data_IF_830401257798
#
_entry.id   IF_830401257798
#
_cell.length_a   1.000
_cell.length_b   1.000
_cell.length_c   1.000
_cell.angle_alpha   90.00
_cell.angle_beta   90.00
_cell.angle_gamma   90.00
#
_symmetry.space_group_name_H-M   'P 1'
#
loop_
_entity.id
_entity.type
_entity.pdbx_description
1 polymer ?
#
# COMPACT_ATOMS: atom_id res chain seq x y z
N UNK A 1 8.39 5.38 -23.25
CA UNK A 1 8.57 5.49 -21.83
C UNK A 1 7.95 4.39 -20.98
N UNK A 2 8.49 3.50 -20.24
CA UNK A 2 8.03 2.94 -19.52
C UNK A 2 7.39 3.31 -18.37
N UNK A 3 6.19 2.31 -17.72
CA UNK A 3 5.38 2.70 -16.71
C UNK A 3 6.72 2.86 -15.46
N UNK A 4 7.60 2.13 -15.38
CA UNK A 4 8.69 2.74 -14.11
C UNK A 4 9.28 3.79 -14.48
N UNK A 5 9.58 4.14 -15.46
CA UNK A 5 10.23 5.52 -15.99
C UNK A 5 9.74 6.91 -15.31
N UNK A 6 8.48 7.06 -15.40
CA UNK A 6 7.45 7.52 -15.04
C UNK A 6 7.47 7.86 -13.25
N UNK A 7 7.62 7.14 -12.60
CA UNK A 7 8.35 6.64 -11.19
C UNK A 7 9.44 6.91 -10.79
N UNK A 8 10.21 6.34 -11.60
CA UNK A 8 11.53 6.67 -11.17
C UNK A 8 12.16 8.24 -11.09
N UNK A 9 11.51 9.00 -12.15
CA UNK A 9 11.14 10.25 -12.53
C UNK A 9 11.02 10.98 -11.18
N UNK A 10 9.43 10.59 -10.44
CA UNK A 10 8.96 11.17 -9.54
C UNK A 10 9.76 11.26 -8.18
N UNK A 11 10.51 10.09 -7.96
CA UNK A 11 11.66 9.49 -7.40
C UNK A 11 12.86 10.33 -7.00
N UNK A 12 13.80 10.75 -8.35
CA UNK A 12 14.36 11.46 -8.73
C UNK A 12 14.29 13.02 -8.12
N UNK A 13 12.99 13.44 -8.43
CA UNK A 13 12.58 14.57 -8.21
C UNK A 13 11.79 14.73 -6.92
N UNK A 14 12.10 13.90 -6.04
CA UNK A 14 11.56 14.01 -4.17
C UNK A 14 10.15 13.94 -4.07
N UNK A 15 9.45 14.37 -4.86
CA UNK A 15 7.94 13.97 -4.97
C UNK A 15 7.59 13.33 -3.90
N UNK A 16 8.13 12.29 -4.44
CA UNK A 16 7.03 10.89 -3.10
C UNK A 16 7.61 10.44 -1.87
N UNK A 17 9.08 11.50 -1.54
CA UNK A 17 9.71 11.49 -0.26
C UNK A 17 9.40 11.28 1.05
N UNK A 18 8.11 10.47 1.63
CA UNK A 18 7.51 10.54 2.93
C UNK A 18 7.90 9.57 3.61
N UNK A 19 8.78 10.07 4.74
CA UNK A 19 9.71 9.35 5.97
C UNK A 19 8.54 9.04 7.09
N UNK A 20 7.29 9.66 6.95
CA UNK A 20 6.61 9.13 8.17
C UNK A 20 5.15 8.22 7.46
N UNK A 21 4.96 7.37 8.93
CA UNK A 21 3.98 6.11 8.22
C UNK A 21 2.25 7.12 7.84
N UNK A 22 1.61 6.26 7.15
CA UNK A 22 0.05 6.52 7.10
C UNK A 22 -0.73 6.08 8.33
N UNK A 23 -1.61 6.95 8.60
CA UNK A 23 -2.52 7.22 10.19
C UNK A 23 -3.05 5.58 10.12
N UNK A 24 -3.36 5.21 8.88
CA UNK A 24 -4.69 4.76 8.60
C UNK A 24 -4.09 2.98 8.50
N UNK A 25 -2.71 3.06 8.34
CA UNK A 25 -1.83 2.02 8.47
C UNK A 25 -1.73 1.40 10.02
N UNK A 26 -0.81 2.77 10.60
CA UNK A 26 -1.25 2.44 12.63
C UNK A 26 -2.30 2.01 12.97
N UNK A 27 -3.45 2.68 12.12
CA UNK A 27 -4.84 2.04 12.59
C UNK A 27 -4.76 0.65 13.04
N UNK A 28 -5.17 0.21 11.59
CA UNK A 28 -5.19 -1.39 11.29
C UNK A 28 -4.14 -2.10 12.18
N UNK A 29 -3.05 -1.96 12.17
CA UNK A 29 -1.67 -2.98 12.87
C UNK A 29 -2.17 -2.58 14.56
N UNK A 30 -2.82 -1.69 14.89
CA UNK A 30 -3.33 -1.10 16.32
C UNK A 30 -4.77 -2.79 16.67
N UNK A 31 -5.41 -2.38 16.18
CA UNK A 31 -7.01 -3.17 15.94
C UNK A 31 -6.76 -4.83 15.50
N UNK A 32 -5.80 -4.99 14.51
CA UNK A 32 -5.32 -6.50 14.16
C UNK A 32 -4.29 -7.58 14.51
N UNK A 33 -3.59 -6.54 15.23
CA UNK A 33 -1.87 -6.90 15.49
C UNK A 33 -1.38 -6.68 16.92
N UNK A 34 -1.00 -5.60 17.11
CA UNK A 34 -0.77 -5.52 18.25
C UNK A 34 -0.34 -3.23 18.64
N UNK A 35 -1.41 -2.93 19.54
CA UNK A 35 -0.87 -1.81 20.10
C UNK A 35 -0.04 -1.36 20.88
N UNK A 36 0.34 -0.22 20.28
CA UNK A 36 1.66 0.46 20.97
C UNK A 36 1.12 1.35 22.12
N UNK A 37 2.12 1.48 23.11
CA UNK A 37 1.16 2.23 24.88
C UNK A 37 2.29 2.66 25.27
N UNK A 38 3.51 2.81 24.74
CA UNK A 38 4.37 3.31 25.54
C UNK A 38 5.48 3.08 24.28
N UNK A 39 7.14 4.01 24.66
CA UNK A 39 7.92 3.77 23.87
C UNK A 39 8.54 2.35 23.73
N UNK A 40 8.26 1.87 22.38
CA UNK A 40 9.19 0.29 22.47
C UNK A 40 8.31 -1.12 23.51
N UNK A 41 7.16 -0.16 23.68
CA UNK A 41 5.80 -0.92 24.58
C UNK A 41 4.61 -1.31 23.59
N UNK A 42 4.07 -2.68 24.31
CA UNK A 42 3.14 -3.26 22.79
C UNK A 42 2.35 -3.76 23.27
N UNK A 43 1.05 -4.00 23.40
CA UNK A 43 -0.06 -4.97 23.93
C UNK A 43 -0.33 -5.76 22.59
N UNK A 44 -0.20 -7.40 22.74
CA UNK A 44 -0.51 -8.29 21.25
C UNK A 44 -2.15 -8.16 21.37
N UNK A 45 -2.37 -7.72 20.34
CA UNK A 45 -3.81 -8.23 20.05
C UNK A 45 -4.52 -9.70 19.95
N UNK A 46 -3.18 -10.00 18.89
CA UNK A 46 -3.00 -11.86 19.37
C UNK A 46 -1.63 -12.04 19.31
N UNK A 47 -1.47 -13.88 19.89
CA UNK A 47 -0.08 -14.24 19.80
C UNK A 47 0.88 -13.76 18.93
N UNK A 48 1.91 -13.81 19.21
CA UNK A 48 2.89 -13.94 18.44
C UNK A 48 4.28 -15.04 18.23
N UNK A 49 4.56 -16.58 17.93
CA UNK A 49 5.20 -17.24 18.15
C UNK A 49 4.88 -17.88 16.53
N UNK A 50 5.74 -17.97 15.90
CA UNK A 50 7.10 -16.67 15.33
C UNK A 50 6.89 -15.56 15.26
N UNK A 51 7.93 -15.05 15.01
CA UNK A 51 7.40 -13.89 14.74
C UNK A 51 6.87 -13.31 13.27
N UNK A 52 6.08 -12.61 12.80
CA UNK A 52 5.25 -12.70 11.70
C UNK A 52 5.65 -12.02 10.80
N UNK A 53 5.75 -12.59 9.24
CA UNK A 53 6.10 -11.44 8.10
C UNK A 53 5.08 -10.89 7.60
N UNK A 54 5.72 -9.50 7.52
CA UNK A 54 5.21 -8.70 6.75
C UNK A 54 5.60 -8.06 5.74
N UNK A 55 5.03 -7.73 4.13
CA UNK A 55 4.89 -7.04 3.10
C UNK A 55 4.47 -5.73 3.24
N UNK A 56 5.34 -4.48 2.64
CA UNK A 56 4.84 -3.52 2.16
C UNK A 56 4.70 -3.25 0.56
N UNK A 57 3.48 -3.36 -0.24
CA UNK A 57 3.25 -3.84 -1.26
C UNK A 57 3.42 -2.43 -2.06
N UNK A 58 4.54 -1.98 -2.98
CA UNK A 58 4.85 -0.55 -3.75
C UNK A 58 5.39 0.35 -2.18
N UNK A 59 5.97 -0.50 -1.47
CA UNK A 59 6.96 0.73 -0.40
C UNK A 59 7.65 1.91 -0.59
N UNK A 60 7.69 1.90 -2.21
CA UNK A 60 8.51 3.40 -1.92
C UNK A 60 9.70 3.52 -1.67
N UNK A 61 9.81 4.54 -0.44
CA UNK A 61 11.10 4.56 0.17
C UNK A 61 10.86 3.77 1.20
N UNK A 62 10.51 3.08 1.53
CA UNK A 62 10.01 1.95 2.76
C UNK A 62 9.70 2.65 4.15
N UNK A 63 8.55 3.17 4.19
CA UNK A 63 7.93 4.32 5.18
C UNK A 63 7.36 3.06 5.79
N UNK A 64 6.53 2.66 5.26
CA UNK A 64 5.71 1.70 5.62
C UNK A 64 6.61 0.10 6.27
N UNK A 65 7.79 -0.31 5.92
CA UNK A 65 8.75 -1.20 5.92
C UNK A 65 9.24 -1.24 7.20
N UNK A 66 9.90 -0.15 7.90
CA UNK A 66 9.84 0.82 9.21
C UNK A 66 9.04 0.75 10.25
N UNK A 67 7.42 0.90 9.73
CA UNK A 67 6.86 0.88 10.18
C UNK A 67 6.37 -0.28 11.05
N UNK A 68 6.35 -1.24 10.07
CA UNK A 68 6.37 -2.57 10.33
C UNK A 68 7.09 -3.48 10.85
N UNK A 69 8.63 -3.10 10.89
CA UNK A 69 9.39 -3.70 11.64
C UNK A 69 9.23 -2.82 13.06
N UNK A 70 8.99 -1.75 13.09
CA UNK A 70 8.77 -1.38 14.65
C UNK A 70 7.86 -1.73 15.40
N UNK A 71 6.77 -2.52 14.44
CA UNK A 71 5.94 -3.04 15.30
C UNK A 71 5.99 -4.89 15.98
N UNK A 72 7.44 -5.08 14.88
CA UNK A 72 7.92 -6.15 15.50
C UNK A 72 7.72 -7.63 14.38
N UNK A 73 7.31 -7.15 13.31
CA UNK A 73 7.50 -8.06 12.18
C UNK A 73 9.09 -8.19 11.68
N UNK A 74 8.76 -9.78 10.92
CA UNK A 74 10.10 -9.53 9.65
C UNK A 74 9.27 -8.92 8.60
N UNK A 75 9.70 -7.59 8.33
CA UNK A 75 9.41 -6.41 7.34
C UNK A 75 9.82 -6.78 5.83
N UNK A 76 9.17 -6.59 4.96
CA UNK A 76 9.56 -6.95 3.85
C UNK A 76 8.99 -5.75 2.61
N UNK A 77 9.51 -5.84 1.55
CA UNK A 77 9.14 -4.50 0.76
C UNK A 77 9.51 -4.57 -0.77
N UNK A 78 8.56 -4.60 -1.27
CA UNK A 78 8.57 -4.19 -2.98
C UNK A 78 8.40 -3.46 -3.31
N UNK A 79 9.16 -2.88 -4.31
CA UNK A 79 8.52 -1.49 -5.25
C UNK A 79 8.81 -1.59 -6.83
N UNK A 80 8.35 -0.94 -7.96
CA UNK A 80 8.84 -1.70 -9.57
C UNK A 80 10.12 -0.46 -9.66
N UNK A 81 10.02 0.49 -8.78
CA UNK A 81 11.31 2.09 -9.01
C UNK A 81 12.65 1.51 -8.30
N UNK A 82 13.57 1.48 -8.94
CA UNK A 82 14.85 1.29 -8.29
C UNK A 82 15.62 2.24 -7.82
N UNK A 83 14.77 3.83 -7.88
CA UNK A 83 15.40 4.91 -7.29
C UNK A 83 14.43 4.62 -6.32
N UNK A 84 13.54 4.40 -6.05
CA UNK A 84 13.03 4.60 -4.73
C UNK A 84 13.62 2.79 -3.78
N UNK A 85 13.73 2.02 -4.29
CA UNK A 85 14.45 1.26 -3.61
C UNK A 85 15.92 1.70 -2.85
N UNK A 86 16.88 2.07 -3.83
CA UNK A 86 18.01 2.41 -3.58
C UNK A 86 17.84 3.70 -2.32
N UNK A 87 16.94 4.74 -2.54
CA UNK A 87 16.10 5.12 -0.90
C UNK A 87 15.92 4.62 -0.25
N UNK A 88 15.23 3.99 -0.23
CA UNK A 88 14.77 2.61 0.99
C UNK A 88 16.21 1.87 1.87
N UNK A 89 16.80 1.73 0.88
CA UNK A 89 18.17 0.65 1.18
C UNK A 89 18.91 1.43 2.36
N UNK A 90 19.33 2.97 1.71
CA UNK A 90 19.87 4.33 1.95
C UNK A 90 19.59 4.70 3.59
N UNK A 91 18.04 4.59 3.60
CA UNK A 91 17.74 5.22 4.68
C UNK A 91 17.14 4.12 5.66
N UNK A 92 17.20 2.81 5.86
CA UNK A 92 17.28 1.45 6.33
C UNK A 92 18.42 1.26 6.85
N UNK A 93 19.99 1.57 6.56
CA UNK A 93 21.43 1.59 6.56
C UNK A 93 21.11 2.33 7.79
N UNK A 94 21.21 3.82 7.69
CA UNK A 94 20.86 4.82 8.45
C UNK A 94 20.46 4.47 9.73
N UNK A 95 19.08 3.69 10.10
CA UNK A 95 18.46 3.46 11.27
C UNK A 95 19.19 1.98 11.75
N UNK A 96 20.23 1.69 10.89
CA UNK A 96 21.01 0.60 11.45
C UNK A 96 19.80 -0.72 11.09
N UNK A 97 18.77 -0.60 10.11
CA UNK A 97 18.03 -1.74 9.90
C UNK A 97 18.05 -2.79 8.96
N UNK A 98 17.28 -3.99 8.67
CA UNK A 98 17.98 -4.58 7.95
C UNK A 98 17.36 -4.61 6.75
N UNK A 99 17.98 -4.63 5.38
CA UNK A 99 17.60 -4.27 3.84
C UNK A 99 17.74 -5.65 2.96
N UNK A 100 17.74 -6.31 3.54
CA UNK A 100 17.72 -7.87 2.41
C UNK A 100 16.52 -8.50 2.08
N UNK A 101 15.10 -7.66 2.83
CA UNK A 101 14.06 -7.69 2.48
C UNK A 101 12.95 -6.93 1.56
N UNK A 102 13.90 -6.02 1.02
CA UNK A 102 13.77 -4.57 0.04
C UNK A 102 13.81 -4.99 -0.72
N UNK A 103 13.26 -5.01 -1.78
CA UNK A 103 13.29 -5.54 -3.35
C UNK A 103 12.77 -4.90 -4.54
N UNK A 104 13.44 -4.86 -5.12
CA UNK A 104 12.98 -4.69 -6.69
C UNK A 104 12.21 -5.52 -7.26
N UNK A 105 10.60 -4.93 -7.58
CA UNK A 105 9.95 -5.73 -8.43
C UNK A 105 8.70 -5.60 -8.85
N UNK A 106 7.65 -6.36 -9.31
CA UNK A 106 6.73 -5.96 -10.25
C UNK A 106 5.98 -6.70 -9.00
N UNK A 107 4.73 -5.83 -8.40
CA UNK A 107 3.58 -6.35 -7.47
C UNK A 107 2.57 -7.32 -8.47
N UNK A 108 2.57 -7.48 -9.57
CA UNK A 108 2.16 -8.71 -10.75
C UNK A 108 2.72 -9.93 -11.17
N UNK A 109 3.94 -10.10 -10.17
CA UNK A 109 4.74 -11.27 -10.28
C UNK A 109 5.55 -11.22 -8.63
N UNK A 110 5.44 -11.36 -7.78
CA UNK A 110 5.59 -11.71 -6.35
C UNK A 110 6.85 -12.58 -6.18
N UNK A 111 7.82 -12.08 -5.66
CA UNK A 111 8.96 -13.46 -5.78
C UNK A 111 9.20 -13.65 -4.13
N UNK A 112 7.64 -14.41 -4.14
CA UNK A 112 7.86 -15.16 -2.66
C UNK A 112 7.08 -16.16 -3.17
N UNK A 113 7.43 -17.29 -1.87
CA UNK A 113 6.60 -18.52 -1.92
C UNK A 113 5.19 -18.38 -1.54
N UNK A 114 4.08 -18.74 -1.79
CA UNK A 114 2.57 -19.21 -1.25
C UNK A 114 1.94 -18.94 0.02
N UNK A 115 1.69 -17.98 0.56
CA UNK A 115 1.00 -18.41 1.87
C UNK A 115 2.65 -17.92 2.82
N UNK A 116 3.34 -16.81 2.37
CA UNK A 116 5.13 -16.48 3.01
C UNK A 116 4.13 -15.63 4.03
N UNK A 117 3.32 -14.77 3.84
CA UNK A 117 3.07 -13.33 4.75
C UNK A 117 1.52 -13.57 5.41
N UNK A 118 1.78 -12.82 6.90
CA UNK A 118 1.08 -13.11 7.78
C UNK A 118 0.22 -11.38 7.52
N UNK A 119 0.89 -10.84 7.05
CA UNK A 119 0.34 -9.28 7.09
C UNK A 119 1.07 -8.62 5.83
N UNK A 120 -0.06 -8.22 4.80
CA UNK A 120 0.30 -7.10 3.83
C UNK A 120 -0.37 -6.06 3.86
N UNK A 121 0.54 -4.82 3.67
CA UNK A 121 -0.03 -3.23 3.63
C UNK A 121 0.27 -2.67 1.98
N UNK A 122 -0.70 -2.33 1.37
CA UNK A 122 -0.22 -1.29 0.38
C UNK A 122 -0.96 0.26 0.56
N UNK A 123 -0.12 1.08 0.43
CA UNK A 123 -0.58 2.65 0.26
C UNK A 123 -0.27 3.34 -1.07
N UNK A 124 -1.47 3.90 -1.37
CA UNK A 124 -1.50 4.73 -2.89
C UNK A 124 -0.99 4.09 -3.77
N UNK A 125 -1.28 2.62 -3.71
CA UNK A 125 -0.25 1.78 -5.16
C UNK A 125 -1.25 1.24 -6.36
N UNK A 126 -2.60 0.13 -5.51
CA UNK A 126 -3.65 -0.14 -6.48
C UNK A 126 -4.36 0.60 -7.47
N UNK A 127 -4.17 2.20 -6.93
CA UNK A 127 -4.70 3.24 -7.77
C UNK A 127 -3.80 4.02 -8.29
N UNK A 128 -2.91 3.72 -8.95
CA UNK A 128 -1.38 4.11 -9.40
C UNK A 128 -0.83 3.62 -10.68
N UNK A 129 -2.06 2.14 -11.01
CA UNK A 129 -2.01 1.55 -11.92
C UNK A 129 -3.39 1.12 -12.80
N UNK A 130 -2.84 0.49 -14.19
CA UNK A 130 -4.55 -0.11 -14.85
C UNK A 130 -5.02 -0.89 -13.90
N UNK A 131 -6.57 -0.78 -14.05
CA UNK A 131 -7.16 -1.99 -13.05
C UNK A 131 -7.07 -3.37 -13.39
N UNK A 132 -6.81 -3.56 -14.87
CA UNK A 132 -6.40 -5.02 -14.81
C UNK A 132 -5.05 -5.50 -14.31
N UNK A 133 -3.79 -4.60 -14.23
CA UNK A 133 -2.75 -5.04 -13.79
C UNK A 133 -3.10 -4.43 -12.01
N UNK A 134 -4.00 -4.14 -11.25
CA UNK A 134 -4.24 -4.05 -10.14
C UNK A 134 -4.81 -5.36 -9.79
N UNK A 135 -5.90 -5.91 -10.43
CA UNK A 135 -6.64 -7.46 -10.42
C UNK A 135 -5.19 -8.23 -10.04
N UNK A 136 -4.07 -8.22 -11.67
CA UNK A 136 -3.19 -9.24 -10.99
C UNK A 136 -2.40 -9.01 -9.94
N UNK A 137 -2.08 -8.02 -9.60
CA UNK A 137 -1.87 -7.67 -8.19
C UNK A 137 -2.28 -7.94 -7.07
N UNK A 138 -3.46 -8.22 -7.33
CA UNK A 138 -4.70 -8.64 -6.14
C UNK A 138 -4.33 -10.10 -6.53
N UNK A 139 -4.30 -11.01 -6.94
CA UNK A 139 -4.11 -12.62 -6.82
C UNK A 139 -2.96 -12.93 -6.46
N UNK A 140 -1.37 -11.97 -6.80
CA UNK A 140 -0.07 -12.08 -6.49
C UNK A 140 -0.18 -11.82 -4.75
N UNK A 141 -1.17 -10.96 -3.83
CA UNK A 141 -1.38 -10.73 -3.11
C UNK A 141 -2.06 -11.66 -2.40
N UNK A 142 -2.78 -12.05 -2.85
CA UNK A 142 -3.49 -13.17 -1.84
C UNK A 142 -2.93 -14.56 -2.39
N UNK A 143 -2.19 -15.26 -3.28
CA UNK A 143 -1.38 -16.10 -3.49
C UNK A 143 0.05 -16.02 -2.00
N UNK A 144 0.33 -15.11 -1.81
CA UNK A 144 1.53 -15.08 -0.95
C UNK A 144 1.02 -14.66 0.64
N UNK A 145 -0.17 -14.48 0.55
CA UNK A 145 -0.82 -13.79 2.09
C UNK A 145 -1.59 -15.36 2.59
N UNK A 146 -0.81 -15.76 3.83
CA UNK A 146 -1.26 -16.44 4.37
C UNK A 146 -2.65 -16.99 4.85
N UNK A 147 -3.04 -18.57 4.75
CA UNK A 147 -4.59 -18.55 5.46
C UNK A 147 -4.79 -17.66 6.66
N UNK A 148 -5.98 -16.86 6.53
CA UNK A 148 -6.51 -16.37 7.99
C UNK A 148 -5.19 -14.90 7.96
N UNK A 149 -4.65 -14.67 7.12
CA UNK A 149 -3.79 -13.75 6.99
C UNK A 149 -4.84 -12.05 6.88
N UNK A 150 -4.25 -11.02 6.48
CA UNK A 150 -5.16 -9.56 6.89
C UNK A 150 -4.00 -9.18 5.72
N UNK A 151 -4.97 -8.30 4.85
CA UNK A 151 -4.52 -7.33 3.69
C UNK A 151 -5.01 -5.96 4.06
N UNK A 152 -4.18 -4.68 4.23
CA UNK A 152 -4.97 -3.29 4.34
C UNK A 152 -4.27 -2.86 2.65
N UNK A 153 -5.15 -2.45 2.11
CA UNK A 153 -5.27 -1.19 1.27
C UNK A 153 -6.00 -0.14 1.13
N UNK A 154 -5.54 0.89 0.30
CA UNK A 154 -6.24 2.22 -0.17
C UNK A 154 -6.98 2.50 -1.56
N UNK A 155 -7.81 2.90 -1.82
CA UNK A 155 -7.64 3.13 -3.02
C UNK A 155 -7.98 4.35 -3.27
N UNK A 156 -8.02 5.83 -4.40
CA UNK A 156 -8.53 6.64 -4.49
C UNK A 156 -10.16 6.73 -4.63
N UNK A 157 -11.25 7.24 -3.97
CA UNK A 157 -12.49 6.93 -4.37
C UNK A 157 -13.01 7.99 -5.19
N UNK A 158 -13.85 7.38 -6.62
CA UNK A 158 -14.56 8.36 -7.39
C UNK A 158 -15.35 8.94 -6.27
N UNK A 159 -15.29 10.32 -6.16
CA UNK A 159 -16.23 11.16 -5.71
C UNK A 159 -16.94 12.18 -6.16
N UNK A 160 -18.31 12.06 -6.88
CA UNK A 160 -18.70 12.67 -8.16
C UNK A 160 -18.54 14.40 -7.68
N UNK A 161 -18.19 15.17 -6.71
CA UNK A 161 -17.85 16.32 -6.43
C UNK A 161 -17.07 16.75 -7.17
N UNK A 162 -15.82 15.93 -8.16
CA UNK A 162 -15.12 16.26 -8.36
C UNK A 162 -15.55 16.96 -9.93
N UNK A 163 -15.37 17.96 -10.44
CA UNK A 163 -15.67 18.70 -12.26
C UNK A 163 -14.80 16.98 -12.86
N UNK A 164 -13.62 17.14 -12.48
CA UNK A 164 -13.11 16.43 -13.26
C UNK A 164 -13.49 14.63 -13.61
N UNK A 165 -14.14 14.34 -13.42
CA UNK A 165 -14.50 12.60 -13.15
C UNK A 165 -16.13 12.48 -13.08
N UNK A 166 -16.60 11.97 -14.48
CA UNK A 166 -17.58 11.55 -14.63
C UNK A 166 -18.03 10.38 -14.55
N UNK A 167 -16.90 9.47 -14.07
CA UNK A 167 -16.90 7.98 -13.58
C UNK A 167 -15.76 7.12 -13.12
N UNK A 168 -16.06 6.28 -12.84
CA UNK A 168 -15.04 5.10 -12.27
C UNK A 168 -13.78 4.65 -12.82
N UNK A 169 -13.42 5.81 -13.87
CA UNK A 169 -12.64 5.45 -14.81
C UNK A 169 -10.78 5.29 -14.60
N UNK A 170 -9.78 5.61 -15.53
CA UNK A 170 -8.28 5.72 -15.34
C UNK A 170 -8.07 6.68 -16.13
N UNK A 171 -7.20 7.75 -15.71
CA UNK A 171 -6.72 8.37 -16.50
C UNK A 171 -4.87 8.57 -16.66
N UNK A 172 -4.77 9.09 -17.50
CA UNK A 172 -2.96 9.39 -17.24
C UNK A 172 -2.93 11.09 -16.50
N UNK A 173 -1.65 10.98 -15.49
CA UNK A 173 -1.63 12.24 -14.50
C UNK A 173 -0.60 13.43 -15.68
N UNK A 174 -1.37 14.32 -15.54
CA UNK A 174 -0.95 15.50 -16.65
C UNK A 174 -0.14 16.62 -15.66
N UNK A 175 -0.32 16.37 -14.41
CA UNK A 175 0.55 17.65 -13.73
C UNK A 175 1.56 16.79 -13.64
N UNK A 176 2.67 18.17 -13.51
CA UNK A 176 4.25 18.30 -12.93
C UNK A 176 4.33 16.85 -11.81
N UNK A 177 3.15 16.67 -10.74
CA UNK A 177 3.41 15.63 -9.72
C UNK A 177 2.87 14.09 -10.52
N UNK A 178 4.11 13.48 -10.47
CA UNK A 178 3.45 12.00 -10.89
C UNK A 178 3.30 11.85 -12.55
N UNK A 179 4.08 12.76 -13.59
CA UNK A 179 3.11 13.46 -14.72
C UNK A 179 3.42 12.21 -15.30
N UNK A 180 2.85 11.77 -16.11
CA UNK A 180 2.35 10.26 -17.02
C UNK A 180 2.29 8.83 -16.51
N UNK A 181 2.08 8.95 -15.33
CA UNK A 181 1.44 7.30 -14.45
C UNK A 181 -0.27 8.15 -14.56
N UNK A 182 -0.39 6.31 -14.27
CA UNK A 182 -2.12 6.56 -13.92
C UNK A 182 -2.20 6.55 -12.88
N UNK A 183 -3.56 6.94 -12.85
CA UNK A 183 -4.73 6.99 -11.69
C UNK A 183 -5.94 6.69 -11.85
N UNK A 184 -6.10 5.62 -11.35
CA UNK A 184 -7.72 4.97 -11.27
C UNK A 184 -8.30 5.36 -10.19
N UNK A 185 -9.73 5.42 -10.31
CA UNK A 185 -10.55 5.85 -9.58
C UNK A 185 -11.59 4.85 -9.28
N UNK A 186 -11.58 4.65 -7.89
CA UNK A 186 -13.11 3.34 -7.17
C UNK A 186 -14.38 3.90 -7.06
N UNK A 187 -15.17 3.10 -7.27
CA UNK A 187 -16.82 2.93 -6.74
C UNK A 187 -16.64 1.92 -6.08
N UNK A 188 -17.49 1.75 -5.23
CA UNK A 188 -17.85 0.09 -4.42
C UNK A 188 -17.56 -1.11 -4.99
N UNK A 189 -18.32 -0.54 -6.38
CA UNK A 189 -18.90 -2.21 -7.30
C UNK A 189 -17.25 -2.53 -8.02
N UNK A 190 -16.69 -1.29 -8.79
CA UNK A 190 -15.56 -1.46 -8.64
C UNK A 190 -14.40 -2.01 -8.07
N UNK A 191 -14.69 -1.87 -6.46
CA UNK A 191 -13.22 -2.27 -5.62
C UNK A 191 -14.29 -4.05 -5.23
N UNK A 192 -15.50 -4.50 -5.44
CA UNK A 192 -15.98 -5.58 -4.99
C UNK A 192 -15.29 -6.63 -7.03
N UNK A 193 -15.25 -6.09 -7.81
CA UNK A 193 -14.78 -6.73 -8.89
C UNK A 193 -13.20 -6.77 -8.83
N UNK A 194 -12.51 -6.16 -8.23
CA UNK A 194 -11.27 -6.02 -8.03
C UNK A 194 -11.00 -7.29 -7.20
N UNK A 195 -11.09 -7.63 -5.71
CA UNK A 195 -11.18 -9.41 -5.67
C UNK A 195 -12.15 -9.90 -5.69
N UNK A 196 -13.06 -10.21 -6.54
CA UNK A 196 -13.70 -10.99 -7.20
C UNK A 196 -13.26 -12.39 -7.35
N UNK A 197 -12.01 -12.34 -8.04
CA UNK A 197 -11.62 -13.68 -8.65
C UNK A 197 -10.41 -14.13 -7.31
N UNK A 198 -10.05 -13.26 -5.84
CA UNK A 198 -9.59 -13.73 -4.83
C UNK A 198 -9.95 -14.86 -3.75
N UNK A 199 -9.42 -15.27 -3.00
CA UNK A 199 -9.82 -15.82 -1.80
C UNK A 199 -10.13 -14.87 -0.59
N UNK A 200 -9.77 -13.60 -1.15
CA UNK A 200 -10.01 -12.35 -0.02
C UNK A 200 -11.44 -12.07 0.52
N UNK A 201 -11.44 -11.87 1.47
CA UNK A 201 -13.23 -11.03 2.27
C UNK A 201 -13.11 -9.93 2.90
N UNK A 202 -13.51 -9.17 1.98
CA UNK A 202 -13.57 -7.53 2.61
C UNK A 202 -14.02 -7.78 4.07
N UNK A 203 -13.60 -7.46 5.16
CA UNK A 203 -14.36 -7.61 6.64
C UNK A 203 -14.02 -5.89 7.52
N UNK A 204 -13.47 -4.94 6.37
CA UNK A 204 -13.23 -3.10 7.41
C UNK A 204 -13.59 -2.47 5.71
N UNK A 205 -14.79 -1.60 5.70
CA UNK A 205 -14.33 -0.55 4.80
C UNK A 205 -14.74 0.74 5.73
N UNK A 206 -13.58 1.59 5.47
CA UNK A 206 -13.84 3.05 6.13
C UNK A 206 -13.19 4.04 5.15
N UNK A 207 -14.15 5.22 4.58
CA UNK A 207 -13.93 6.42 3.47
C UNK A 207 -13.30 7.26 4.77
N UNK A 208 -12.26 7.99 4.33
CA UNK A 208 -11.81 9.16 4.27
C UNK A 208 -11.31 10.11 3.79
N UNK A 209 -12.50 11.20 4.20
CA UNK A 209 -12.29 12.60 3.06
C UNK A 209 -12.09 13.57 4.19
N UNK A 210 -11.48 14.38 2.86
CA UNK A 210 -10.69 15.91 3.43
C UNK A 210 -11.12 16.60 2.72
N UNK A 211 -11.82 17.75 3.30
CA UNK A 211 -12.13 19.42 2.46
C UNK A 211 -11.27 20.15 2.71
N UNK A 212 -11.10 21.43 2.13
CA UNK A 212 -10.05 22.44 2.03
C UNK A 212 -11.31 23.06 1.73
N UNK A 213 -11.59 23.89 2.81
CA UNK A 213 -12.59 25.17 3.02
C UNK A 213 -12.22 26.38 2.02
N UNK A 214 -10.41 26.49 1.58
CA UNK A 214 -10.47 28.12 0.95
C UNK A 214 -10.54 27.59 -0.42
N UNK A 215 -10.39 26.09 -1.11
CA UNK A 215 -10.73 26.02 -1.99
C UNK A 215 -11.70 25.28 -2.64
N UNK A 216 -12.36 24.78 -1.68
CA UNK A 216 -13.92 23.63 -1.78
C UNK A 216 -12.76 22.35 -2.79
N UNK A 217 -12.02 22.31 -2.11
CA UNK A 217 -11.21 20.74 -3.15
C UNK A 217 -11.61 19.15 -2.17
N UNK A 218 -12.64 18.61 -2.25
CA UNK A 218 -12.21 17.37 -1.84
C UNK A 218 -11.78 16.60 -2.19
N UNK A 219 -10.66 15.72 -1.20
CA UNK A 219 -10.04 14.28 -1.14
C UNK A 219 -10.82 13.25 -0.84
N UNK A 220 -10.78 12.30 -1.07
CA UNK A 220 -11.44 10.77 -0.90
C UNK A 220 -11.14 9.86 -0.89
N UNK A 221 -10.56 8.82 -0.28
CA UNK A 221 -9.91 7.29 0.05
C UNK A 221 -11.13 6.37 0.33
N UNK A 222 -10.82 5.68 -0.16
CA UNK A 222 -11.31 4.01 0.55
C UNK A 222 -10.35 3.66 1.38
N UNK A 223 -10.49 2.93 2.65
CA UNK A 223 -9.18 2.36 3.18
C UNK A 223 -10.13 0.69 3.57
N UNK A 224 -9.47 -0.14 3.18
CA UNK A 224 -9.78 -1.21 2.82
C UNK A 224 -8.90 -2.54 3.80
N UNK A 225 -9.78 -3.08 4.42
CA UNK A 225 -9.35 -4.40 5.19
C UNK A 225 -9.63 -5.62 4.80
N UNK A 226 -8.99 -6.77 4.14
CA UNK A 226 -9.34 -8.10 3.82
C UNK A 226 -9.17 -8.80 4.66
N UNK A 227 -9.04 -10.69 4.46
CA UNK A 227 -8.69 -11.22 5.80
C UNK A 227 -8.87 -12.72 4.15
N UNK A 228 -7.47 -13.16 4.40
CA UNK A 228 -7.91 -14.81 3.26
C UNK A 228 -8.96 -15.67 4.08
N UNK A 229 -9.69 -16.34 3.29
CA UNK A 229 -10.23 -17.20 3.74
C UNK A 229 -10.02 -18.91 3.82
#
# INVERSE_FOLDING_TARGET
MEREDHWNQSYRNKQNYLFYPDEMIIRFLSLHYRKQVGVNEFVDIKPWNPRPKALDAGCGIGRHVHLLDSYGFEAYGVDGSSDAIAVAHSWMRTLSKPTHGIIQGSLQILPFETEFFDCIVSHAVLDSMSFDDAVLAIGEIDRVLSKSGMFYFDLIRDDHRSPSHEFSGEMVVATSHEFGTIQSYFDYEKILRLIDKSNLKLIDVTVVARERLDSQQVSSRWHLVCRKA
#
